data_IF_097071791827
#
_entry.id   IF_097071791827
#
_cell.length_a   1.000
_cell.length_b   1.000
_cell.length_c   1.000
_cell.angle_alpha   90.00
_cell.angle_beta   90.00
_cell.angle_gamma   90.00
#
_symmetry.space_group_name_H-M   'P 1'
#
loop_
_entity.id
_entity.type
_entity.pdbx_description
1 polymer ?
#
# COMPACT_ATOMS: atom_id res chain seq x y z
N UNK A 1 -20.94 3.13 21.01
CA UNK A 1 -20.26 4.10 21.02
C UNK A 1 -20.54 5.00 20.17
N UNK A 2 -20.56 6.73 20.38
CA UNK A 2 -21.39 7.10 19.47
C UNK A 2 -20.84 7.20 18.12
N UNK A 3 -21.38 7.53 17.27
CA UNK A 3 -20.71 7.38 15.44
C UNK A 3 -19.47 8.14 15.81
N UNK A 4 -18.16 8.22 15.23
CA UNK A 4 -17.25 9.57 15.25
C UNK A 4 -17.67 10.71 14.04
N UNK A 5 -18.98 10.84 12.91
CA UNK A 5 -19.17 11.16 11.96
C UNK A 5 -20.42 11.61 13.05
N UNK A 6 -20.90 11.55 14.46
CA UNK A 6 -21.75 12.44 14.53
C UNK A 6 -21.95 14.18 15.10
N UNK A 7 -22.02 14.82 15.13
CA UNK A 7 -22.37 16.07 15.60
C UNK A 7 -21.33 16.01 17.43
N UNK A 8 -20.06 17.06 16.63
CA UNK A 8 -19.14 16.28 18.51
C UNK A 8 -18.90 17.79 18.97
N UNK A 9 -17.68 17.55 19.95
CA UNK A 9 -17.33 18.52 20.42
C UNK A 9 -15.88 18.72 19.83
N UNK A 10 -15.82 18.00 18.19
CA UNK A 10 -14.24 18.69 17.49
C UNK A 10 -13.48 19.99 18.19
N UNK A 11 -12.71 19.81 18.24
CA UNK A 11 -11.34 21.64 18.99
C UNK A 11 -11.15 22.04 17.36
N UNK A 12 -10.74 21.25 16.21
CA UNK A 12 -9.91 21.93 15.14
C UNK A 12 -11.22 22.76 14.58
N UNK A 13 -11.11 23.85 13.60
CA UNK A 13 -11.30 24.75 13.07
C UNK A 13 -11.77 26.38 13.75
N UNK A 14 -11.81 27.00 12.69
CA UNK A 14 -11.50 28.76 13.60
C UNK A 14 -13.21 28.51 14.59
N UNK A 15 -14.41 28.34 13.68
CA UNK A 15 -15.31 28.55 14.29
C UNK A 15 -15.60 27.66 16.01
N UNK A 16 -14.17 26.75 16.02
CA UNK A 16 -14.79 26.24 17.44
C UNK A 16 -13.84 26.70 18.76
N UNK A 17 -12.39 27.56 17.85
CA UNK A 17 -11.96 28.68 18.35
C UNK A 17 -11.38 29.91 18.11
N UNK A 18 -12.50 30.37 18.13
CA UNK A 18 -12.42 32.03 18.22
C UNK A 18 -11.42 32.98 18.60
N UNK A 19 -11.63 33.27 19.93
CA UNK A 19 -9.91 33.63 20.81
C UNK A 19 -8.53 33.18 20.57
N UNK A 20 -8.47 31.42 19.98
CA UNK A 20 -7.65 31.26 19.41
C UNK A 20 -6.69 31.45 18.67
N UNK A 21 -7.83 31.75 17.28
CA UNK A 21 -7.90 32.59 15.70
C UNK A 21 -7.21 33.60 15.95
N UNK A 22 -8.32 34.45 16.73
CA UNK A 22 -7.32 36.25 17.00
C UNK A 22 -6.03 35.95 17.61
N UNK A 23 -5.66 35.13 18.54
CA UNK A 23 -4.18 35.30 18.91
C UNK A 23 -3.83 34.89 18.18
N UNK A 24 -3.85 34.11 17.39
CA UNK A 24 -3.05 33.42 16.01
C UNK A 24 -2.55 34.37 15.39
N UNK A 25 -3.58 35.26 15.03
CA UNK A 25 -3.35 36.42 13.84
C UNK A 25 -2.53 37.33 14.69
N UNK A 26 -2.44 37.49 15.91
CA UNK A 26 -2.32 38.70 16.70
C UNK A 26 -0.77 38.24 16.60
N UNK A 27 -0.59 36.97 17.02
CA UNK A 27 1.14 36.06 16.82
C UNK A 27 1.73 36.19 15.61
N UNK A 28 1.20 36.20 14.88
CA UNK A 28 1.60 36.11 13.33
C UNK A 28 2.36 38.29 13.59
N UNK A 29 1.89 38.80 14.03
CA UNK A 29 2.38 40.01 14.32
C UNK A 29 3.91 40.29 15.13
N UNK A 30 3.71 39.55 16.23
CA UNK A 30 4.76 39.55 17.17
C UNK A 30 5.76 38.41 16.94
N UNK A 31 5.47 37.15 16.32
CA UNK A 31 6.26 36.39 15.96
C UNK A 31 6.97 36.26 14.22
N UNK A 32 7.11 36.85 14.00
CA UNK A 32 7.66 37.10 12.75
C UNK A 32 8.94 35.59 12.61
N UNK A 33 8.26 35.26 11.19
CA UNK A 33 8.80 34.14 10.58
C UNK A 33 10.29 33.87 10.91
N UNK A 34 10.99 32.92 11.46
CA UNK A 34 12.32 32.91 12.13
C UNK A 34 13.27 32.42 10.72
N UNK A 35 12.69 32.55 9.71
CA UNK A 35 13.80 32.68 7.96
C UNK A 35 12.94 33.36 7.28
N UNK A 36 13.90 34.42 6.71
CA UNK A 36 13.28 35.10 5.20
C UNK A 36 13.11 33.91 4.53
N UNK A 37 13.51 32.79 4.18
CA UNK A 37 13.52 31.99 2.66
C UNK A 37 12.11 31.89 2.28
N UNK A 38 11.96 31.83 1.24
CA UNK A 38 10.98 31.57 0.38
C UNK A 38 10.78 30.26 -0.11
N UNK A 39 9.08 30.11 -0.85
CA UNK A 39 9.29 28.86 -1.69
C UNK A 39 10.29 28.32 -2.77
N UNK A 40 11.48 29.48 -3.27
CA UNK A 40 12.26 28.81 -3.97
C UNK A 40 13.53 29.00 -3.05
N UNK A 41 13.86 29.52 -1.55
CA UNK A 41 14.63 28.95 -0.73
C UNK A 41 14.78 27.05 -0.67
N UNK A 42 13.24 26.96 -0.35
CA UNK A 42 13.28 25.65 0.32
C UNK A 42 13.08 24.48 -1.14
N UNK A 43 13.04 24.90 -2.73
CA UNK A 43 13.15 24.72 -3.29
C UNK A 43 14.90 24.36 -3.78
N UNK A 44 15.72 25.25 -3.75
CA UNK A 44 17.24 25.31 -3.23
C UNK A 44 17.56 23.82 -2.36
N UNK A 45 17.36 23.94 -1.19
CA UNK A 45 17.43 23.18 -0.23
C UNK A 45 17.55 21.59 -0.86
N UNK A 46 15.81 21.46 -1.33
CA UNK A 46 15.59 20.35 -2.05
C UNK A 46 16.40 19.87 -3.04
N UNK A 47 16.60 20.65 -4.09
CA UNK A 47 17.99 20.37 -4.94
C UNK A 47 18.69 19.89 -4.54
N UNK A 48 19.43 20.32 -3.38
CA UNK A 48 20.77 19.98 -3.15
C UNK A 48 20.41 18.19 -2.43
N UNK A 49 19.48 18.33 -1.63
CA UNK A 49 19.17 16.79 -0.89
C UNK A 49 19.14 15.75 -2.27
N UNK A 50 18.47 16.29 -3.38
CA UNK A 50 17.82 15.38 -4.30
C UNK A 50 19.13 14.96 -5.41
N UNK A 51 19.88 16.34 -5.52
CA UNK A 51 21.41 15.74 -6.67
C UNK A 51 22.37 14.72 -6.06
N UNK A 52 22.79 15.11 -4.36
CA UNK A 52 23.37 14.08 -3.53
C UNK A 52 22.37 12.85 -2.68
N UNK A 53 21.19 12.63 -3.23
CA UNK A 53 20.45 11.22 -3.01
C UNK A 53 21.03 10.09 -3.97
N UNK A 54 21.77 9.01 -3.20
CA UNK A 54 21.73 7.70 -3.43
C UNK A 54 20.73 7.20 -4.03
N UNK A 55 20.15 6.28 -4.66
CA UNK A 55 19.10 5.36 -4.71
C UNK A 55 18.76 4.54 -3.97
N UNK A 56 17.41 4.44 -3.88
CA UNK A 56 16.90 3.81 -2.19
C UNK A 56 17.49 2.20 -2.21
N UNK A 57 17.52 1.70 -3.49
CA UNK A 57 18.54 0.63 -3.22
C UNK A 57 18.63 0.05 -5.09
N UNK A 58 19.16 -1.09 -5.06
CA UNK A 58 19.34 -2.07 -6.48
C UNK A 58 18.85 -3.50 -5.92
N UNK A 59 18.37 -3.78 -7.75
CA UNK A 59 18.48 -5.68 -7.38
C UNK A 59 19.23 -5.62 -7.77
N UNK A 60 19.35 -7.05 -6.56
CA UNK A 60 20.67 -8.15 -6.67
C UNK A 60 21.12 -8.91 -7.79
N UNK A 61 21.87 -9.04 -8.05
CA UNK A 61 22.75 -10.28 -8.71
C UNK A 61 22.26 -11.49 -8.56
N UNK A 62 21.55 -12.11 -9.27
CA UNK A 62 21.19 -13.30 -8.85
C UNK A 62 22.41 -14.55 -8.20
N UNK A 63 21.89 -14.94 -6.88
CA UNK A 63 22.77 -15.40 -6.34
C UNK A 63 23.38 -16.87 -6.92
N UNK A 64 22.56 -17.14 -8.11
CA UNK A 64 22.85 -18.50 -8.27
C UNK A 64 23.78 -18.16 -9.72
N UNK A 65 24.86 -19.35 -9.74
CA UNK A 65 25.35 -19.19 -11.14
C UNK A 65 24.57 -19.47 -12.17
N UNK A 66 23.86 -20.08 -12.55
CA UNK A 66 22.51 -20.62 -13.12
C UNK A 66 21.75 -18.86 -13.75
N UNK A 67 21.26 -18.71 -12.55
CA UNK A 67 20.71 -17.43 -12.43
C UNK A 67 21.39 -16.08 -13.05
N UNK A 68 22.51 -16.09 -12.47
CA UNK A 68 23.92 -14.77 -13.39
C UNK A 68 23.64 -15.31 -14.48
N UNK A 69 23.94 -16.51 -15.26
CA UNK A 69 24.07 -16.46 -16.60
C UNK A 69 22.75 -15.90 -17.52
N UNK A 70 21.79 -16.52 -16.96
CA UNK A 70 20.51 -16.26 -17.51
C UNK A 70 20.28 -14.61 -17.42
N UNK A 71 20.61 -14.10 -16.41
CA UNK A 71 20.16 -12.36 -16.23
C UNK A 71 21.27 -11.93 -17.50
N UNK A 72 22.88 -11.97 -17.60
CA UNK A 72 23.51 -11.60 -18.30
C UNK A 72 22.88 -11.66 -19.67
N UNK A 73 22.39 -13.26 -20.08
CA UNK A 73 22.01 -13.39 -21.37
C UNK A 73 20.96 -12.16 -22.16
N UNK A 74 20.03 -12.09 -21.13
CA UNK A 74 18.52 -11.53 -20.89
C UNK A 74 19.17 -10.24 -21.57
N UNK A 75 20.10 -9.41 -20.94
CA UNK A 75 20.56 -8.25 -20.64
C UNK A 75 21.39 -7.90 -22.18
N UNK A 76 22.35 -9.01 -22.66
CA UNK A 76 22.65 -8.85 -24.34
C UNK A 76 21.42 -8.80 -25.15
N UNK A 77 20.42 -9.34 -25.26
CA UNK A 77 19.20 -9.38 -25.75
C UNK A 77 18.26 -8.00 -25.23
N UNK A 78 19.07 -6.85 -24.85
CA UNK A 78 18.49 -5.85 -24.53
C UNK A 78 17.37 -5.81 -23.45
N UNK A 79 16.58 -7.39 -22.98
CA UNK A 79 15.79 -7.51 -21.98
C UNK A 79 16.60 -6.68 -20.63
N UNK A 80 15.49 -6.39 -20.04
CA UNK A 80 15.67 -6.05 -18.45
C UNK A 80 14.71 -6.82 -17.37
N UNK A 81 15.53 -7.94 -17.30
CA UNK A 81 14.72 -9.01 -16.08
C UNK A 81 15.07 -8.19 -14.51
N UNK A 82 15.57 -7.27 -14.65
CA UNK A 82 15.99 -6.40 -13.42
C UNK A 82 14.69 -5.49 -12.62
N UNK A 83 13.95 -5.60 -13.56
CA UNK A 83 12.44 -4.66 -13.73
C UNK A 83 11.44 -5.51 -13.26
N UNK A 84 11.40 -6.99 -14.31
CA UNK A 84 10.53 -8.06 -13.38
C UNK A 84 10.56 -8.49 -12.25
N UNK A 85 12.05 -8.46 -11.77
CA UNK A 85 12.63 -8.82 -10.81
C UNK A 85 12.38 -8.20 -9.42
N UNK A 86 12.57 -6.59 -9.38
CA UNK A 86 11.69 -5.66 -8.67
C UNK A 86 10.78 -5.75 -8.39
N UNK A 87 10.01 -5.56 -9.68
CA UNK A 87 8.13 -5.61 -9.46
C UNK A 87 7.77 -6.91 -8.82
N UNK A 88 8.12 -7.87 -9.12
CA UNK A 88 7.75 -8.92 -7.82
C UNK A 88 8.39 -8.70 -6.70
N UNK A 89 9.66 -8.48 -6.05
CA UNK A 89 9.67 -7.91 -4.86
C UNK A 89 9.06 -7.16 -4.23
N UNK A 90 8.49 -6.08 -5.10
CA UNK A 90 7.42 -5.19 -4.63
C UNK A 90 5.99 -5.90 -4.58
N UNK A 91 5.76 -6.82 -5.03
CA UNK A 91 3.98 -7.44 -5.10
C UNK A 91 4.76 -8.16 -4.01
N UNK A 92 5.62 -8.76 -3.85
CA UNK A 92 5.46 -10.07 -2.54
C UNK A 92 5.82 -9.13 -0.76
N UNK A 93 6.53 -7.87 -1.47
CA UNK A 93 6.54 -7.14 0.21
C UNK A 93 4.93 -6.27 0.44
N UNK A 94 3.86 -6.42 -0.88
CA UNK A 94 2.56 -5.33 -0.95
C UNK A 94 1.98 -7.00 0.15
N UNK A 95 1.45 -8.26 -1.25
CA UNK A 95 1.09 -9.43 -0.23
C UNK A 95 1.17 -9.76 0.79
N UNK A 96 2.55 -9.80 1.29
CA UNK A 96 3.08 -9.95 2.92
C UNK A 96 1.88 -8.99 3.75
N UNK A 97 2.51 -7.97 3.40
CA UNK A 97 1.76 -6.60 4.30
C UNK A 97 0.04 -6.66 4.29
N UNK A 98 -0.38 -7.17 3.10
CA UNK A 98 -2.29 -7.34 2.86
C UNK A 98 -2.86 -8.27 3.33
N UNK A 99 -1.75 -9.78 3.65
CA UNK A 99 -1.84 -10.38 4.58
C UNK A 99 -2.05 -9.99 6.02
N UNK A 100 -1.33 -8.96 6.48
CA UNK A 100 -1.36 -8.81 7.74
C UNK A 100 -2.65 -7.80 8.13
N UNK A 101 -2.50 -6.77 7.12
CA UNK A 101 -3.88 -5.91 7.51
C UNK A 101 -5.28 -6.38 7.58
N UNK A 102 -5.84 -7.82 6.52
CA UNK A 102 -6.77 -8.71 6.75
C UNK A 102 -6.73 -9.08 8.39
N UNK A 103 -5.84 -9.50 8.51
CA UNK A 103 -5.62 -10.61 9.90
C UNK A 103 -5.62 -9.41 11.19
N UNK A 104 -5.33 -8.01 10.78
CA UNK A 104 -5.41 -6.84 11.83
C UNK A 104 -7.10 -6.86 11.81
N UNK A 105 -7.95 -6.39 10.08
CA UNK A 105 -8.68 -6.22 10.50
C UNK A 105 -10.06 -7.07 10.65
N UNK A 106 -9.35 -8.95 10.72
CA UNK A 106 -10.28 -9.92 11.21
C UNK A 106 -10.34 -9.49 12.77
N UNK A 107 -9.06 -9.10 13.32
CA UNK A 107 -9.20 -9.07 14.98
C UNK A 107 -9.59 -7.99 15.37
N UNK A 108 -10.10 -6.98 14.47
CA UNK A 108 -10.80 -5.66 15.09
C UNK A 108 -12.37 -6.36 14.59
N UNK A 109 -12.74 -6.82 13.72
CA UNK A 109 -14.65 -7.28 13.57
C UNK A 109 -14.76 -8.17 14.29
N UNK A 110 -13.55 -9.40 14.74
CA UNK A 110 -14.28 -10.25 15.67
C UNK A 110 -14.90 -9.37 17.41
N UNK A 111 -14.42 -8.35 17.64
CA UNK A 111 -14.62 -7.37 18.77
C UNK A 111 -15.84 -6.74 18.24
N UNK A 112 -16.08 -5.95 16.79
CA UNK A 112 -16.82 -4.93 16.75
C UNK A 112 -18.16 -5.44 15.51
N UNK A 113 -18.32 -7.03 15.54
CA UNK A 113 -19.27 -7.51 14.42
C UNK A 113 -20.65 -6.74 14.12
N UNK A 114 -20.93 -6.34 15.68
CA UNK A 114 -22.32 -5.43 15.67
C UNK A 114 -22.52 -4.14 14.76
N UNK A 115 -20.82 -3.75 14.40
CA UNK A 115 -20.65 -2.63 13.87
C UNK A 115 -20.83 -2.66 12.13
N UNK A 116 -20.79 -3.83 11.96
CA UNK A 116 -20.54 -4.43 10.33
C UNK A 116 -21.27 -5.64 9.79
N UNK A 117 -22.62 -5.84 10.33
CA UNK A 117 -23.69 -6.90 9.81
C UNK A 117 -23.12 -7.23 8.56
N UNK A 118 -22.65 -6.72 7.46
CA UNK A 118 -22.53 -7.39 6.45
C UNK A 118 -21.29 -7.87 5.87
N UNK A 119 -20.32 -7.76 6.51
CA UNK A 119 -19.07 -8.60 6.86
C UNK A 119 -19.38 -9.78 7.33
N UNK A 120 -19.23 -10.88 6.15
CA UNK A 120 -19.22 -12.16 6.68
C UNK A 120 -16.90 -12.83 7.84
N UNK A 121 -17.09 -13.39 8.88
CA UNK A 121 -15.38 -13.49 9.38
C UNK A 121 -15.26 -14.43 7.89
N UNK A 122 -15.95 -15.65 7.49
CA UNK A 122 -15.31 -16.61 6.06
C UNK A 122 -14.75 -15.44 5.49
N UNK A 123 -15.64 -14.96 4.56
CA UNK A 123 -15.11 -13.96 3.65
C UNK A 123 -14.12 -13.26 3.82
N UNK A 124 -13.43 -12.63 4.89
CA UNK A 124 -12.33 -11.89 5.41
C UNK A 124 -11.49 -13.33 5.70
N UNK A 125 -11.64 -13.99 6.58
CA UNK A 125 -10.87 -15.22 6.16
C UNK A 125 -10.38 -15.56 4.65
N UNK A 126 -11.26 -15.99 3.99
CA UNK A 126 -11.24 -16.23 2.68
C UNK A 126 -10.06 -15.13 1.53
N UNK A 127 -10.28 -14.10 1.75
CA UNK A 127 -9.57 -12.88 1.33
C UNK A 127 -7.92 -12.69 1.83
N UNK A 128 -8.12 -13.24 3.03
CA UNK A 128 -6.46 -13.53 3.49
C UNK A 128 -5.50 -14.52 3.58
N UNK A 129 -6.45 -15.48 2.96
CA UNK A 129 -6.13 -16.78 2.69
C UNK A 129 -5.59 -16.86 1.22
N UNK A 130 -6.28 -15.83 0.36
CA UNK A 130 -6.23 -15.19 -0.92
C UNK A 130 -4.38 -14.62 -1.07
N UNK A 131 -4.64 -13.77 -0.08
CA UNK A 131 -3.50 -12.64 0.02
C UNK A 131 -2.24 -13.43 0.35
N UNK A 132 -2.30 -14.46 0.98
CA UNK A 132 -1.58 -15.35 1.65
C UNK A 132 -0.55 -16.30 0.57
N UNK A 133 -2.00 -16.75 -0.18
CA UNK A 133 -1.27 -17.35 -1.65
C UNK A 133 -0.45 -16.72 -2.25
N UNK A 134 -1.05 -15.49 -3.48
CA UNK A 134 -0.31 -14.45 -3.75
C UNK A 134 0.80 -14.17 -3.75
N UNK A 135 1.42 -14.35 -2.20
CA UNK A 135 2.83 -13.85 -1.47
C UNK A 135 3.43 -14.99 -1.91
N UNK A 136 2.83 -16.16 -2.02
CA UNK A 136 3.26 -17.54 -2.31
C UNK A 136 3.53 -17.82 -4.05
N UNK A 137 2.81 -17.26 -4.60
CA UNK A 137 2.97 -17.17 -6.45
C UNK A 137 3.84 -16.09 -6.29
N UNK A 138 4.15 -14.97 -5.78
CA UNK A 138 5.18 -13.96 -6.25
C UNK A 138 6.56 -14.56 -5.93
N UNK A 139 6.71 -15.38 -4.30
CA UNK A 139 7.74 -16.08 -3.91
C UNK A 139 8.52 -16.91 -4.91
N UNK A 140 7.71 -17.86 -5.95
CA UNK A 140 7.38 -19.27 -6.64
C UNK A 140 8.27 -18.24 -7.85
N UNK A 141 7.91 -17.23 -8.51
CA UNK A 141 8.15 -16.54 -9.86
C UNK A 141 9.74 -16.11 -9.24
N UNK A 142 9.78 -15.74 -8.48
CA UNK A 142 11.19 -14.69 -7.75
C UNK A 142 12.47 -16.29 -8.05
N UNK A 143 11.89 -17.08 -7.57
CA UNK A 143 12.86 -18.17 -7.32
C UNK A 143 12.87 -19.02 -8.98
N UNK A 144 11.51 -19.05 -9.72
CA UNK A 144 11.94 -19.39 -11.32
C UNK A 144 12.79 -18.46 -11.83
N UNK A 145 13.32 -17.50 -11.66
CA UNK A 145 14.10 -16.16 -12.51
C UNK A 145 15.31 -16.66 -11.77
N UNK A 146 15.51 -17.19 -10.94
CA UNK A 146 16.92 -17.40 -10.10
C UNK A 146 17.09 -16.35 -9.28
N UNK A 147 16.30 -15.21 -8.57
CA UNK A 147 16.19 -13.87 -7.61
C UNK A 147 15.76 -14.82 -6.13
N UNK A 148 16.86 -13.72 -5.39
CA UNK A 148 16.32 -14.24 -3.88
C UNK A 148 15.31 -13.25 -3.45
N UNK A 149 13.85 -14.33 -3.11
CA UNK A 149 13.14 -13.83 -2.63
C UNK A 149 12.78 -12.76 -1.47
N UNK A 150 13.67 -13.00 -1.04
CA UNK A 150 14.04 -12.23 1.05
C UNK A 150 14.57 -11.05 0.43
N UNK A 151 15.44 -10.61 -0.74
CA UNK A 151 15.76 -9.33 -0.97
C UNK A 151 14.97 -8.59 -0.41
N UNK A 152 15.14 -7.32 0.07
CA UNK A 152 14.44 -5.93 0.11
C UNK A 152 14.89 -5.18 -1.26
N UNK A 153 14.17 -5.26 -2.36
CA UNK A 153 14.28 -4.57 -3.83
C UNK A 153 13.54 -3.27 -3.44
N UNK A 154 14.31 -2.14 -4.26
CA UNK A 154 13.87 -1.10 -4.56
C UNK A 154 11.87 -0.70 -4.60
N UNK A 155 11.67 -1.34 -5.11
CA UNK A 155 10.12 -1.05 -5.24
C UNK A 155 9.26 -2.04 -3.62
N UNK A 156 9.72 -3.45 -3.60
CA UNK A 156 9.66 -3.96 -1.78
C UNK A 156 9.93 -2.69 -0.38
N UNK A 157 10.75 -1.53 -0.56
CA UNK A 157 11.03 -0.62 0.66
C UNK A 157 10.09 0.63 -0.01
N UNK A 158 9.85 0.52 -1.37
CA UNK A 158 8.59 1.88 -1.06
C UNK A 158 7.24 1.43 -1.12
N UNK A 159 7.40 0.18 -1.13
CA UNK A 159 5.91 -0.43 -0.67
C UNK A 159 5.89 -0.13 0.35
N UNK A 160 6.88 -0.74 0.96
CA UNK A 160 6.30 -0.69 2.97
C UNK A 160 6.29 0.38 3.10
N UNK A 161 7.21 1.66 2.45
CA UNK A 161 6.85 3.12 3.19
C UNK A 161 5.69 3.07 2.66
N UNK A 162 4.58 2.71 1.66
CA UNK A 162 3.51 3.23 1.29
C UNK A 162 2.43 2.77 2.22
N UNK A 163 2.95 1.34 2.96
CA UNK A 163 1.73 0.88 3.22
C UNK A 163 1.98 0.99 5.39
N UNK A 164 3.16 1.27 5.44
CA UNK A 164 3.18 2.41 6.72
C UNK A 164 2.04 3.26 7.33
N UNK A 165 1.17 3.75 6.71
CA UNK A 165 0.30 4.36 6.93
C UNK A 165 -1.05 3.71 7.11
N UNK A 166 -1.16 2.51 6.11
CA UNK A 166 -2.22 1.78 5.98
C UNK A 166 -2.38 0.98 7.45
N UNK A 167 -1.48 0.57 7.54
CA UNK A 167 -0.83 -0.09 9.42
C UNK A 167 -1.37 0.51 10.15
N UNK A 168 -1.02 1.77 10.37
CA UNK A 168 -1.32 2.76 11.08
C UNK A 168 -3.29 2.76 11.39
N UNK A 169 -3.80 2.82 10.53
CA UNK A 169 -4.95 3.17 10.60
C UNK A 169 -5.21 1.83 11.15
N UNK A 170 -5.18 0.97 10.41
CA UNK A 170 -6.12 -0.58 10.89
C UNK A 170 -5.79 -0.76 12.30
N UNK A 171 -4.09 -0.44 12.56
CA UNK A 171 -4.13 -1.00 13.88
C UNK A 171 -4.06 -0.17 15.09
N UNK A 172 -5.16 1.22 14.82
CA UNK A 172 -5.28 2.28 16.10
C UNK A 172 -6.81 1.57 16.45
N UNK A 173 -6.82 1.55 17.70
CA UNK A 173 -8.07 0.84 18.49
C UNK A 173 -9.04 1.88 18.09
N UNK A 174 -8.67 3.14 18.10
CA UNK A 174 -9.74 4.29 18.16
C UNK A 174 -10.82 4.04 16.55
N UNK A 175 -9.54 3.66 15.53
CA UNK A 175 -10.27 3.41 14.15
C UNK A 175 -11.70 2.96 14.08
N UNK A 176 -13.00 3.43 13.98
CA UNK A 176 -13.73 2.43 13.10
C UNK A 176 -13.69 0.88 11.89
N UNK A 177 -14.19 0.18 12.31
CA UNK A 177 -14.35 -0.64 10.89
C UNK A 177 -14.78 -0.03 9.71
N UNK A 178 -15.98 0.92 9.73
CA UNK A 178 -15.37 1.68 8.09
C UNK A 178 -14.31 2.33 7.84
N UNK A 179 -13.43 3.07 8.55
CA UNK A 179 -12.42 3.90 8.38
C UNK A 179 -11.06 2.81 8.48
N UNK A 180 -11.07 1.60 8.78
CA UNK A 180 -10.03 0.54 8.34
C UNK A 180 -10.58 0.07 7.27
N UNK A 181 -12.17 -0.53 6.84
CA UNK A 181 -11.86 -0.68 5.37
C UNK A 181 -11.53 0.01 4.48
N UNK A 182 -11.60 1.13 4.64
CA UNK A 182 -11.18 2.46 3.53
C UNK A 182 -9.73 2.45 3.38
N UNK A 183 -9.10 2.13 4.75
CA UNK A 183 -7.34 1.52 4.62
C UNK A 183 -7.64 0.84 3.71
N UNK A 184 -8.21 -0.93 4.13
CA UNK A 184 -8.23 -1.63 3.28
C UNK A 184 -8.30 -1.45 1.61
N UNK A 185 -9.53 -0.36 1.36
CA UNK A 185 -9.64 -0.46 -0.25
C UNK A 185 -8.61 0.24 -0.41
N UNK A 186 -8.00 1.24 0.07
CA UNK A 186 -6.49 1.87 -0.67
C UNK A 186 -5.41 0.90 -1.15
N UNK A 187 -5.67 -0.10 0.19
CA UNK A 187 -4.45 -1.13 -0.52
C UNK A 187 -5.07 -1.86 -1.88
N UNK A 188 -6.14 -2.44 -1.70
CA UNK A 188 -6.25 -3.18 -3.01
C UNK A 188 -6.72 -2.75 -4.34
N UNK A 189 -6.87 -1.73 -3.91
CA UNK A 189 -6.59 -0.20 -5.36
C UNK A 189 -5.29 -0.43 -5.94
N UNK A 190 -4.24 -0.43 -5.03
CA UNK A 190 -3.27 -0.61 -5.63
C UNK A 190 -2.90 -1.79 -5.88
N UNK A 191 -3.19 -3.08 -5.33
CA UNK A 191 -3.10 -4.26 -5.32
C UNK A 191 -3.29 -4.93 -6.38
N UNK A 192 -4.72 -4.05 -7.17
CA UNK A 192 -5.36 -4.71 -7.88
C UNK A 192 -4.39 -4.19 -9.55
N UNK A 193 -4.30 -3.07 -9.49
CA UNK A 193 -3.32 -1.82 -10.34
C UNK A 193 -1.61 -2.69 -10.79
N UNK A 194 -1.10 -3.48 -9.53
CA UNK A 194 -0.47 -4.02 -9.49
C UNK A 194 0.00 -5.36 -10.17
N UNK A 195 -0.81 -6.02 -10.13
CA UNK A 195 -1.11 -7.39 -10.85
C UNK A 195 -1.47 -7.18 -12.24
N UNK A 196 -1.95 -5.73 -12.55
CA UNK A 196 -2.05 -5.33 -14.07
C UNK A 196 -1.02 -5.43 -14.15
N UNK A 197 -0.13 -4.62 -14.19
CA UNK A 197 1.55 -3.81 -14.25
C UNK A 197 2.15 -5.51 -14.32
N UNK A 198 1.99 -6.01 -13.50
CA UNK A 198 2.95 -7.02 -13.48
C UNK A 198 2.52 -8.33 -14.30
N UNK A 199 1.34 -8.68 -14.89
CA UNK A 199 1.02 -9.44 -16.04
C UNK A 199 1.67 -9.04 -17.17
N UNK A 200 1.41 -7.41 -17.40
CA UNK A 200 2.22 -6.84 -18.34
C UNK A 200 3.38 -7.04 -18.81
N UNK A 201 4.11 -6.52 -17.95
CA UNK A 201 5.79 -6.81 -17.82
C UNK A 201 6.21 -8.39 -18.11
N UNK A 202 5.68 -9.34 -17.11
CA UNK A 202 5.69 -10.76 -17.31
C UNK A 202 5.66 -11.00 -18.83
N UNK A 203 4.78 -10.66 -19.72
CA UNK A 203 4.56 -11.09 -20.89
C UNK A 203 5.63 -10.31 -21.88
N UNK A 204 5.82 -9.27 -22.17
CA UNK A 204 7.11 -8.33 -22.59
C UNK A 204 8.31 -8.95 -22.69
N UNK A 205 8.50 -10.02 -20.95
CA UNK A 205 9.88 -10.47 -20.86
C UNK A 205 9.79 -11.82 -21.19
N UNK A 206 8.15 -12.36 -21.64
CA UNK A 206 8.33 -13.82 -22.75
C UNK A 206 7.49 -14.88 -21.72
N UNK A 207 7.44 -14.35 -20.40
CA UNK A 207 6.89 -15.29 -18.90
C UNK A 207 5.24 -15.49 -19.12
N UNK A 208 5.08 -15.95 -20.41
CA UNK A 208 3.58 -16.01 -20.43
C UNK A 208 3.01 -17.01 -19.76
N UNK A 209 3.53 -18.02 -18.86
CA UNK A 209 2.71 -18.40 -18.05
C UNK A 209 3.25 -18.59 -17.07
N UNK A 210 3.77 -17.97 -16.20
CA UNK A 210 4.21 -16.72 -15.59
C UNK A 210 3.23 -15.89 -15.29
N UNK A 211 2.52 -14.92 -15.96
CA UNK A 211 1.99 -14.11 -16.91
C UNK A 211 0.04 -14.80 -16.55
N UNK A 212 -0.07 -15.96 -16.61
CA UNK A 212 -1.17 -16.97 -17.30
C UNK A 212 -1.58 -17.06 -15.81
N UNK A 213 -0.81 -17.83 -14.24
CA UNK A 213 -0.66 -17.87 -12.87
C UNK A 213 -1.27 -16.42 -12.42
N UNK A 214 -0.51 -15.20 -12.72
CA UNK A 214 -0.95 -14.03 -12.09
C UNK A 214 -2.18 -13.24 -12.66
N UNK A 215 -2.66 -14.13 -13.64
CA UNK A 215 -4.36 -13.45 -13.80
C UNK A 215 -5.15 -13.99 -12.99
N UNK A 216 -5.45 -15.12 -12.55
CA UNK A 216 -5.97 -15.86 -11.20
C UNK A 216 -5.92 -14.78 -9.91
N UNK A 217 -4.52 -14.29 -9.45
CA UNK A 217 -4.81 -13.49 -8.67
C UNK A 217 -5.51 -12.47 -8.68
N UNK A 218 -5.25 -11.83 -10.43
CA UNK A 218 -5.92 -10.40 -10.15
C UNK A 218 -7.13 -10.90 -10.26
N UNK A 219 -7.98 -11.65 -10.65
CA UNK A 219 -9.63 -12.04 -10.59
C UNK A 219 -9.81 -12.09 -9.24
N UNK A 220 -9.13 -12.90 -8.35
CA UNK A 220 -9.21 -12.67 -7.18
C UNK A 220 -9.78 -11.41 -6.35
N UNK A 221 -8.80 -10.51 -6.64
CA UNK A 221 -8.15 -9.43 -6.05
C UNK A 221 -9.64 -8.18 -6.85
N UNK A 222 -9.89 -8.49 -8.30
CA UNK A 222 -11.16 -7.71 -8.74
C UNK A 222 -12.70 -8.18 -7.85
N UNK A 223 -12.77 -9.09 -7.15
CA UNK A 223 -13.34 -9.55 -6.31
C UNK A 223 -13.31 -9.28 -4.98
N UNK A 224 -12.25 -8.81 -4.34
CA UNK A 224 -12.12 -8.26 -3.12
C UNK A 224 -12.36 -6.96 -3.26
N UNK A 225 -12.09 -6.14 -4.65
CA UNK A 225 -12.42 -4.89 -4.82
C UNK A 225 -13.91 -4.50 -4.35
N UNK A 226 -14.47 -5.49 -5.55
CA UNK A 226 -16.49 -5.55 -5.47
C UNK A 226 -16.68 -5.08 -4.29
N UNK A 227 -16.67 -6.62 -3.49
CA UNK A 227 -16.76 -6.55 -1.87
C UNK A 227 -15.91 -5.33 -1.24
N UNK A 228 -15.27 -5.07 -0.99
CA UNK A 228 -14.92 -3.37 -0.46
C UNK A 228 -15.49 -2.45 -0.94
N UNK A 229 -15.81 -2.23 -2.29
CA UNK A 229 -16.95 -1.03 -2.76
C UNK A 229 -18.37 -1.61 -2.24
N UNK A 230 -18.86 -2.37 -2.31
CA UNK A 230 -20.02 -2.89 -1.62
C UNK A 230 -20.49 -2.50 -0.17
N UNK A 231 -19.26 -2.98 0.62
CA UNK A 231 -19.44 -2.65 2.14
C UNK A 231 -19.27 -1.81 2.18
N UNK A 232 -18.23 -0.43 1.63
CA UNK A 232 -18.09 0.75 2.28
C UNK A 232 -19.49 1.37 1.48
N UNK A 233 -19.85 1.41 0.10
CA UNK A 233 -21.22 1.96 0.13
C UNK A 233 -22.61 1.43 0.86
N UNK A 234 -22.40 0.20 1.14
CA UNK A 234 -23.45 -0.13 2.61
C UNK A 234 -23.26 0.63 3.93
N UNK A 235 -22.31 0.84 4.21
CA UNK A 235 -21.83 1.54 6.04
C UNK A 235 -22.17 3.12 5.65
N UNK A 236 -21.94 3.52 4.54
CA UNK A 236 -21.75 5.20 4.33
C UNK A 236 -23.33 5.57 4.31
N UNK A 237 -24.71 4.60 3.31
CA UNK A 237 -25.54 4.98 3.03
C UNK A 237 -26.29 4.85 4.91
N UNK A 238 -26.18 3.76 5.21
CA UNK A 238 -26.58 3.17 6.21
C UNK A 238 -26.19 4.28 7.90
N UNK A 239 -25.11 4.74 7.70
CA UNK A 239 -24.66 6.30 8.79
C UNK A 239 -25.51 6.90 7.99
N UNK A 240 -25.89 7.63 6.70
CA UNK A 240 -26.53 8.25 6.14
C UNK A 240 -27.93 8.96 6.09
N UNK A 241 -28.74 7.98 6.77
CA UNK A 241 -30.19 7.46 6.92
C UNK A 241 -31.02 7.25 8.01
#
# INVERSE_FOLDING_TARGET
MDSPQSMGMNKTGIDMAPEGAEAMAEATREFLPSSPGSEQTLAEYRTSYLSAADPIGTVPVPGTLKGAAKAGMQKLMGRHAEVLIDKLGGRLAFERTGTRLYDALIGKFMIRKDEATMLSIDQLQQFRAEEAAHLGLCWDALRQLGADPTCVTPMADTNAVASIGLFQIISDPRMTIAQSLHAIHVAELADNDGWVLLIKVAKELGQDDMAARFRQALEEEDRHLAALRQWMEQMCVSEAT
#
